data_IF_327401194120
#
_entry.id   IF_327401194120
#
_cell.length_a   1.000
_cell.length_b   1.000
_cell.length_c   1.000
_cell.angle_alpha   90.00
_cell.angle_beta   90.00
_cell.angle_gamma   90.00
#
_symmetry.space_group_name_H-M   'P 1'
#
loop_
_entity.id
_entity.type
_entity.pdbx_description
1 polymer ?
#
# COMPACT_ATOMS: atom_id res chain seq x y z
N UNK A 1 8.41 -7.95 15.43
CA UNK A 1 7.58 -6.59 15.00
C UNK A 1 7.15 -7.22 13.90
N UNK A 2 5.41 -6.91 13.68
CA UNK A 2 4.68 -6.94 11.92
C UNK A 2 4.38 -6.07 11.83
N UNK A 3 5.81 -6.19 10.57
CA UNK A 3 5.74 -5.06 9.38
C UNK A 3 4.67 -5.37 8.74
N UNK A 4 3.98 -6.17 8.64
CA UNK A 4 2.18 -6.45 7.62
C UNK A 4 1.64 -5.84 8.29
N UNK A 5 1.27 -5.25 9.84
CA UNK A 5 0.04 -4.94 10.20
C UNK A 5 0.36 -3.37 9.74
N UNK A 6 1.71 -2.90 9.70
CA UNK A 6 2.27 -1.34 9.56
C UNK A 6 1.42 -1.03 8.34
N UNK A 7 1.77 -1.84 6.94
CA UNK A 7 2.22 -1.56 5.83
C UNK A 7 0.32 -1.55 5.39
N UNK A 8 -0.04 -2.81 6.24
CA UNK A 8 -1.51 -2.73 6.47
C UNK A 8 -2.26 -1.35 6.84
N UNK A 9 -1.88 -0.85 7.87
CA UNK A 9 -2.35 0.69 8.38
C UNK A 9 -2.07 2.01 7.19
N UNK A 10 -1.28 1.75 6.88
CA UNK A 10 -0.92 2.46 5.87
C UNK A 10 -2.36 1.82 4.55
N UNK A 11 -2.25 1.05 4.07
CA UNK A 11 -3.14 0.67 3.26
C UNK A 11 -5.13 0.94 3.48
N UNK A 12 -4.83 0.93 4.70
CA UNK A 12 -6.44 1.38 5.46
C UNK A 12 -6.69 2.91 5.32
N UNK A 13 -5.20 3.50 5.74
CA UNK A 13 -5.39 5.03 5.33
C UNK A 13 -5.48 5.47 4.27
N UNK A 14 -4.83 5.19 3.27
CA UNK A 14 -5.05 5.37 1.97
C UNK A 14 -6.78 5.08 1.46
N UNK A 15 -7.15 3.95 2.00
CA UNK A 15 -8.72 3.32 1.55
C UNK A 15 -9.89 4.86 1.65
N UNK A 16 -9.10 5.09 3.42
CA UNK A 16 -10.07 6.18 4.43
C UNK A 16 -10.06 7.14 2.85
N UNK A 17 -8.91 8.19 2.73
CA UNK A 17 -8.49 8.85 1.90
C UNK A 17 -9.37 9.02 0.49
N UNK A 18 -9.56 7.99 0.29
CA UNK A 18 -9.89 7.68 -1.54
C UNK A 18 -10.85 6.84 -1.62
N UNK A 19 -12.38 6.81 -0.62
CA UNK A 19 -12.91 5.87 -0.54
C UNK A 19 -13.53 5.29 -1.88
N UNK A 20 -13.30 5.91 -3.61
CA UNK A 20 -14.00 5.63 -4.53
C UNK A 20 -12.59 4.91 -5.17
N UNK A 21 -11.70 4.70 -5.00
CA UNK A 21 -11.07 3.47 -4.84
C UNK A 21 -10.98 2.03 -4.42
N UNK A 22 -10.08 0.73 -4.92
CA UNK A 22 -10.63 -0.30 -4.38
C UNK A 22 -8.77 -0.84 -4.11
N UNK A 23 -8.29 -0.56 -2.62
CA UNK A 23 -7.33 -0.66 -2.38
C UNK A 23 -6.80 -1.72 -1.59
N UNK A 24 -6.19 -3.14 -1.56
CA UNK A 24 -6.12 -4.06 -0.65
C UNK A 24 -4.67 -4.34 -1.05
N UNK A 25 -4.37 -5.23 -0.06
CA UNK A 25 -2.72 -5.97 -0.29
C UNK A 25 -3.14 -7.16 -0.19
N UNK A 26 -2.44 -8.46 -0.72
CA UNK A 26 -2.29 -9.58 -0.73
C UNK A 26 -1.22 -10.42 -1.00
N UNK A 27 -0.61 -11.29 0.55
CA UNK A 27 0.35 -10.89 0.53
C UNK A 27 1.42 -9.79 0.35
N UNK A 28 2.64 -9.81 -0.31
CA UNK A 28 3.09 -8.63 -0.36
C UNK A 28 2.73 -7.71 -1.45
N UNK A 29 1.73 -7.91 -2.66
CA UNK A 29 1.20 -7.31 -3.95
C UNK A 29 0.08 -6.30 -3.31
N UNK A 30 0.65 -4.80 -3.51
CA UNK A 30 -0.79 -3.91 -3.92
C UNK A 30 -1.48 -3.58 -4.50
N UNK A 31 -3.04 -4.20 -4.71
CA UNK A 31 -3.64 -4.24 -5.76
C UNK A 31 -4.39 -3.16 -5.55
N UNK A 32 -4.79 -2.18 -6.54
CA UNK A 32 -5.41 -0.77 -6.95
C UNK A 32 -6.26 -1.13 -7.98
N UNK A 33 -7.67 -1.28 -7.39
CA UNK A 33 -8.98 -1.38 -8.85
C UNK A 33 -8.91 -2.92 -9.28
N UNK A 34 -8.23 -3.99 -8.48
CA UNK A 34 -8.03 -5.25 -8.99
C UNK A 34 -7.06 -5.76 -10.20
N UNK A 35 -6.03 -4.61 -9.99
CA UNK A 35 -4.77 -4.55 -11.01
C UNK A 35 -3.71 -4.75 -9.98
N UNK A 36 -3.27 -5.90 -9.99
CA UNK A 36 -1.34 -5.82 -9.08
C UNK A 36 -0.58 -4.37 -9.58
N UNK A 37 -0.29 -3.65 -8.53
CA UNK A 37 0.30 -1.85 -8.89
C UNK A 37 1.89 -2.43 -8.74
N UNK A 38 2.18 -3.42 -7.62
CA UNK A 38 3.84 -3.14 -7.05
C UNK A 38 3.98 -4.24 -6.01
N UNK A 39 5.16 -4.63 -5.52
CA UNK A 39 5.14 -5.27 -4.12
C UNK A 39 5.63 -4.30 -2.68
N UNK A 40 5.31 -4.56 -2.01
CA UNK A 40 5.71 -4.35 -1.22
C UNK A 40 7.18 -4.61 -0.40
N UNK A 41 7.57 -5.54 -0.50
CA UNK A 41 8.92 -5.98 -0.35
C UNK A 41 10.31 -4.75 -0.86
N UNK A 42 10.32 -4.06 -1.92
CA UNK A 42 11.15 -3.22 -1.30
C UNK A 42 11.37 -2.42 -0.57
N UNK A 43 9.64 -1.89 0.11
CA UNK A 43 9.70 -0.75 1.13
C UNK A 43 10.43 -1.70 2.42
N UNK A 44 9.86 -3.02 2.52
CA UNK A 44 10.25 -3.54 3.46
C UNK A 44 11.77 -3.61 4.31
N UNK A 45 12.61 -3.55 3.20
CA UNK A 45 14.41 -3.97 3.13
C UNK A 45 14.40 -2.28 3.63
N UNK A 46 13.67 -1.11 3.70
CA UNK A 46 14.11 0.17 3.84
C UNK A 46 13.47 0.52 4.98
N UNK A 47 12.15 -0.08 5.75
CA UNK A 47 11.23 -0.05 6.37
C UNK A 47 11.02 2.03 6.12
N UNK A 48 10.63 1.97 5.16
CA UNK A 48 10.09 3.44 4.60
C UNK A 48 9.00 3.54 4.01
N UNK A 49 7.98 3.34 5.07
CA UNK A 49 6.31 3.48 5.49
C UNK A 49 6.21 4.52 4.27
N UNK A 50 6.46 5.93 4.76
CA UNK A 50 6.63 6.91 3.57
C UNK A 50 6.50 6.92 2.35
N UNK A 51 7.19 6.41 1.97
CA UNK A 51 7.53 5.69 0.64
C UNK A 51 6.52 5.39 0.02
N UNK A 52 6.21 4.37 0.80
CA UNK A 52 4.99 3.18 0.25
C UNK A 52 3.76 3.98 0.35
N UNK A 53 3.68 4.66 1.18
CA UNK A 53 2.19 5.94 1.22
C UNK A 53 1.99 6.50 -0.10
N UNK A 54 3.36 7.32 -0.64
CA UNK A 54 3.94 8.26 -1.65
C UNK A 54 3.72 7.26 -3.05
N UNK A 55 4.16 6.31 -3.01
CA UNK A 55 4.24 5.45 -4.01
C UNK A 55 2.25 4.79 -4.45
N UNK A 56 1.76 4.32 -3.18
CA UNK A 56 -0.01 4.55 -3.77
C UNK A 56 -0.68 5.63 -3.85
N UNK A 57 0.05 6.85 -3.80
CA UNK A 57 -0.56 7.97 -3.91
C UNK A 57 -0.55 8.42 -5.45
N UNK A 58 1.07 8.06 -5.42
CA UNK A 58 1.19 8.42 -7.42
C UNK A 58 0.22 7.13 -7.91
N UNK A 59 0.45 6.02 -7.94
CA UNK A 59 -0.69 5.13 -8.69
C UNK A 59 -2.20 5.67 -8.86
N UNK A 60 -2.65 6.28 -7.73
CA UNK A 60 -4.12 6.88 -7.87
C UNK A 60 -4.17 7.84 -8.35
N UNK A 61 -3.19 8.73 -8.88
CA UNK A 61 -2.91 9.77 -10.05
C UNK A 61 -2.89 9.17 -11.10
#
# INVERSE_FOLDING_TARGET
>A
MNDNKLFQEVLNRMAETYPHRNIKMDGTLVYIDGESRFSTDGYRLLYNIKRLADAIEDELH
#
